data_IF_840617323866
#
_entry.id   IF_840617323866
#
_cell.length_a   1.000
_cell.length_b   1.000
_cell.length_c   1.000
_cell.angle_alpha   90.00
_cell.angle_beta   90.00
_cell.angle_gamma   90.00
#
_symmetry.space_group_name_H-M   'P 1'
#
loop_
_entity.id
_entity.type
_entity.pdbx_description
1 polymer ?
#
# COMPACT_ATOMS: atom_id res chain seq x y z
N UNK A 1 7.15 -5.48 15.09
CA UNK A 1 6.10 -5.32 14.14
C UNK A 1 5.60 -6.14 13.28
N UNK A 2 4.22 -6.17 13.35
CA UNK A 2 3.29 -6.96 12.54
C UNK A 2 2.22 -5.91 11.34
N UNK A 3 2.56 -6.51 10.08
CA UNK A 3 1.76 -5.99 9.01
C UNK A 3 -0.09 -6.88 9.33
N UNK A 4 -0.66 -5.83 9.46
CA UNK A 4 -2.06 -5.82 9.43
C UNK A 4 -2.92 -5.03 8.29
N UNK A 5 -4.41 -5.86 8.37
CA UNK A 5 -5.15 -5.01 7.50
C UNK A 5 -5.54 -3.83 7.86
N UNK A 6 -5.63 -2.57 6.84
CA UNK A 6 -6.26 -1.12 6.93
C UNK A 6 -7.80 -1.27 7.77
N UNK A 7 -7.93 -0.56 8.50
CA UNK A 7 -9.14 -1.16 9.35
C UNK A 7 -9.78 0.54 9.76
N UNK A 8 -11.00 1.05 9.78
CA UNK A 8 -11.60 2.17 10.31
C UNK A 8 -10.63 2.30 12.15
N UNK A 9 -10.33 1.63 12.83
CA UNK A 9 -9.70 1.80 14.31
C UNK A 9 -8.24 2.12 13.96
N UNK A 10 -7.98 1.81 12.79
CA UNK A 10 -6.44 2.16 12.36
C UNK A 10 -5.84 3.12 11.62
N UNK A 11 -7.30 3.74 11.39
CA UNK A 11 -6.92 5.09 10.61
C UNK A 11 -6.83 6.05 10.73
N UNK A 12 -7.18 6.34 12.30
CA UNK A 12 -6.20 7.49 13.00
C UNK A 12 -4.95 7.93 12.92
N UNK A 13 -4.45 6.67 13.38
CA UNK A 13 -2.78 6.58 13.37
C UNK A 13 -1.99 6.80 12.06
N UNK A 14 -2.78 5.99 10.66
CA UNK A 14 -2.49 6.99 9.21
C UNK A 14 -2.33 8.28 8.98
N UNK A 15 -3.66 8.26 9.56
CA UNK A 15 -4.08 9.94 9.00
C UNK A 15 -2.67 11.03 9.56
N UNK A 16 -2.86 10.80 11.08
CA UNK A 16 -1.18 11.24 11.93
C UNK A 16 -0.39 10.88 11.25
N UNK A 17 0.13 9.95 10.92
CA UNK A 17 1.84 9.46 10.28
C UNK A 17 1.26 10.72 8.07
N UNK A 18 0.80 10.44 7.73
CA UNK A 18 0.49 11.29 6.63
C UNK A 18 0.50 13.50 7.09
N UNK A 19 -0.05 13.77 7.76
CA UNK A 19 0.08 15.24 8.33
C UNK A 19 1.14 14.85 8.85
N UNK A 20 2.11 14.23 8.90
CA UNK A 20 3.46 14.38 9.75
C UNK A 20 4.66 14.19 8.55
N UNK A 21 4.42 14.14 7.37
CA UNK A 21 5.08 14.22 6.47
C UNK A 21 5.31 12.64 5.28
N UNK A 22 4.92 11.52 6.42
CA UNK A 22 4.52 10.59 5.39
C UNK A 22 4.28 10.37 4.32
N UNK A 23 4.47 9.98 3.65
CA UNK A 23 3.85 9.36 1.91
C UNK A 23 4.14 8.11 1.44
N UNK A 24 2.85 7.27 1.13
CA UNK A 24 2.92 5.88 0.76
C UNK A 24 3.68 5.84 -0.77
N UNK A 25 3.75 7.10 -0.82
CA UNK A 25 3.70 7.38 -2.57
C UNK A 25 5.48 8.16 -2.41
N UNK A 26 6.67 7.41 -3.14
CA UNK A 26 7.67 7.60 -3.30
C UNK A 26 8.28 8.93 -4.36
N UNK A 27 7.59 9.00 -5.43
CA UNK A 27 7.73 9.91 -6.27
C UNK A 27 6.93 10.94 -6.15
N UNK A 28 5.71 11.00 -5.81
CA UNK A 28 5.08 12.06 -5.91
C UNK A 28 4.80 12.96 -4.21
N UNK A 29 5.24 12.51 -3.58
CA UNK A 29 5.47 12.65 -1.97
C UNK A 29 4.83 13.41 -1.06
N UNK A 30 4.45 14.56 -1.27
CA UNK A 30 3.44 15.59 -0.05
C UNK A 30 2.10 15.79 -1.37
N UNK A 31 2.42 15.32 -2.33
CA UNK A 31 0.97 15.94 -3.44
C UNK A 31 0.19 14.56 -3.32
N UNK A 32 0.94 13.42 -3.43
CA UNK A 32 0.10 12.05 -3.54
C UNK A 32 -0.84 11.88 -1.62
N UNK A 33 0.18 12.72 -0.65
CA UNK A 33 -0.18 12.60 0.41
C UNK A 33 -1.56 13.50 0.99
N UNK A 34 -1.39 14.32 0.56
CA UNK A 34 -2.69 15.64 0.35
C UNK A 34 -4.01 15.20 -0.62
N UNK A 35 -3.80 14.62 -1.96
CA UNK A 35 -4.91 13.41 -2.37
C UNK A 35 -5.45 12.47 -1.39
N UNK A 36 -4.89 11.63 -0.72
CA UNK A 36 -5.11 10.63 0.52
C UNK A 36 -6.52 11.53 1.67
N UNK A 37 -5.78 12.25 1.69
CA UNK A 37 -6.09 12.62 3.03
C UNK A 37 -7.73 13.47 2.49
N UNK A 38 -7.76 14.05 1.40
CA UNK A 38 -8.71 14.25 0.90
C UNK A 38 -9.95 13.07 0.72
N UNK A 39 -9.48 12.51 0.19
CA UNK A 39 -10.34 11.20 0.06
C UNK A 39 -10.95 10.56 1.52
N UNK A 40 -9.75 10.65 2.22
CA UNK A 40 -10.33 10.17 3.68
C UNK A 40 -11.33 10.94 4.03
N UNK A 41 -11.12 12.07 4.13
CA UNK A 41 -12.37 13.23 4.05
C UNK A 41 -13.39 13.28 3.93
N UNK A 42 -13.43 12.71 2.37
CA UNK A 42 -14.56 12.48 1.64
C UNK A 42 -15.45 11.63 2.45
N UNK A 43 -15.11 10.29 2.13
CA UNK A 43 -15.58 9.13 2.87
C UNK A 43 -14.58 7.73 3.03
N UNK A 44 -14.41 7.75 4.43
CA UNK A 44 -13.68 7.24 5.17
C UNK A 44 -13.59 5.77 5.35
N UNK A 45 -14.87 5.31 4.63
CA UNK A 45 -15.47 3.86 5.24
C UNK A 45 -14.79 3.51 3.21
N UNK A 46 -14.96 4.14 2.46
CA UNK A 46 -15.03 4.15 1.03
C UNK A 46 -13.67 3.75 0.83
N UNK A 47 -12.54 4.56 1.71
CA UNK A 47 -11.57 4.58 1.14
C UNK A 47 -10.65 3.33 1.69
N UNK A 48 -11.04 2.89 3.36
CA UNK A 48 -10.96 1.78 3.83
C UNK A 48 -10.66 0.43 2.65
N UNK A 49 -12.03 0.25 2.22
CA UNK A 49 -12.91 -0.83 1.17
C UNK A 49 -11.86 -0.94 0.14
N UNK A 50 -11.22 0.13 -0.33
CA UNK A 50 -10.35 0.29 -1.70
C UNK A 50 -8.88 -0.20 -1.09
N UNK A 51 -8.64 -0.47 0.39
CA UNK A 51 -7.35 -0.97 0.21
C UNK A 51 -7.21 -2.76 0.13
N UNK A 52 -8.24 -2.68 -0.44
CA UNK A 52 -8.66 -4.72 -0.46
C UNK A 52 -9.22 -4.67 -1.84
N UNK A 53 -8.65 -5.12 -2.63
CA UNK A 53 -9.38 -5.27 -3.98
C UNK A 53 -8.85 -6.48 -5.03
N UNK A 54 -8.64 -7.51 -4.20
CA UNK A 54 -8.59 -8.78 -4.92
C UNK A 54 -9.25 -9.06 -5.98
N UNK A 55 -10.12 -8.25 -6.73
CA UNK A 55 -11.31 -8.39 -8.00
C UNK A 55 -11.18 -7.48 -8.85
N UNK A 56 -10.10 -6.28 -8.36
CA UNK A 56 -9.95 -5.56 -9.71
C UNK A 56 -11.28 -4.68 -9.81
N UNK A 57 -12.47 -3.92 -9.00
CA UNK A 57 -13.74 -3.80 -9.26
C UNK A 57 -13.56 -2.02 -8.99
N UNK A 58 -12.12 -1.66 -8.33
CA UNK A 58 -12.11 -0.46 -8.34
C UNK A 58 -11.75 0.31 -9.93
N UNK A 59 -11.94 1.36 -9.71
CA UNK A 59 -11.81 2.64 -10.64
C UNK A 59 -10.23 2.44 -12.09
N UNK A 60 -10.83 2.90 -13.16
CA UNK A 60 -9.45 2.82 -13.92
C UNK A 60 -8.86 3.74 -13.24
N UNK A 61 -7.22 3.18 -13.60
CA UNK A 61 -6.00 4.01 -12.98
C UNK A 61 -6.03 4.86 -14.17
N UNK A 62 -5.81 6.29 -14.41
CA UNK A 62 -5.16 7.23 -14.73
C UNK A 62 -3.89 7.44 -14.79
N UNK A 63 -3.07 7.19 -16.29
CA UNK A 63 -1.74 7.21 -16.26
C UNK A 63 -1.20 9.04 -15.82
N UNK A 64 0.23 8.79 -16.16
CA UNK A 64 0.70 10.28 -16.40
C UNK A 64 0.52 11.17 -17.27
N UNK A 65 0.36 10.61 -18.61
CA UNK A 65 0.10 10.92 -20.27
C UNK A 65 -1.30 11.03 -20.20
N UNK A 66 -2.28 10.79 -18.91
CA UNK A 66 -4.10 10.86 -19.02
C UNK A 66 -4.59 10.11 -19.71
N UNK A 67 -4.18 9.05 -20.33
CA UNK A 67 -4.75 7.83 -20.53
C UNK A 67 -5.27 6.99 -18.95
N UNK A 68 -6.34 6.27 -19.33
CA UNK A 68 -6.96 5.33 -18.24
C UNK A 68 -6.81 3.65 -18.97
N UNK A 69 -5.92 3.09 -17.73
CA UNK A 69 -6.22 1.60 -18.00
C UNK A 69 -7.04 0.85 -17.20
N UNK A 70 -7.28 -0.28 -17.31
CA UNK A 70 -7.46 -1.28 -15.77
C UNK A 70 -6.75 -1.29 -15.22
N UNK A 71 -8.19 -1.49 -13.92
CA UNK A 71 -7.24 -2.01 -12.65
C UNK A 71 -6.56 -3.11 -12.14
N UNK A 72 -5.79 -3.75 -11.77
CA UNK A 72 -5.28 -5.00 -11.68
C UNK A 72 -5.68 -5.67 -10.30
N UNK A 73 -5.73 -6.40 -9.93
CA UNK A 73 -6.22 -7.06 -8.50
C UNK A 73 -4.92 -6.02 -7.67
N UNK A 74 -5.22 -6.11 -6.38
CA UNK A 74 -4.56 -5.92 -5.32
C UNK A 74 -4.60 -5.55 -3.99
N UNK A 75 -3.81 -5.78 -2.88
CA UNK A 75 -4.46 -5.37 -1.66
C UNK A 75 -3.12 -4.34 -0.78
N UNK A 76 -3.16 -3.52 0.14
CA UNK A 76 -2.47 -3.01 1.02
C UNK A 76 -2.38 -3.57 2.04
N UNK A 77 -1.47 -3.57 2.91
CA UNK A 77 -1.11 -3.91 4.78
C UNK A 77 -0.56 -2.97 5.19
N UNK A 78 -0.82 -1.95 6.30
CA UNK A 78 -0.25 -1.37 6.96
C UNK A 78 0.80 -2.33 8.25
N UNK A 79 2.20 -1.30 8.31
CA UNK A 79 2.60 -1.78 9.17
C UNK A 79 2.64 -1.59 10.40
N UNK A 80 3.13 -2.27 11.45
CA UNK A 80 2.06 -1.74 12.92
C UNK A 80 3.01 -2.46 14.27
N UNK A 81 3.80 -1.14 15.14
CA UNK A 81 4.32 -1.73 16.17
C UNK A 81 3.62 -1.08 17.53
N UNK A 82 4.24 -1.73 18.51
CA UNK A 82 3.98 -1.87 19.85
C UNK A 82 3.91 -0.23 20.40
N UNK A 83 4.03 1.05 19.65
CA UNK A 83 4.20 2.04 20.47
C UNK A 83 2.82 3.04 20.50
N UNK A 84 2.38 2.78 21.76
CA UNK A 84 1.03 3.24 22.10
C UNK A 84 0.68 4.89 21.22
N UNK A 85 1.42 5.56 21.06
CA UNK A 85 1.36 6.96 20.76
C UNK A 85 1.20 6.97 19.16
N UNK A 86 2.26 5.97 18.17
CA UNK A 86 2.08 6.49 17.25
C UNK A 86 2.54 4.97 16.26
N UNK A 87 1.55 4.25 16.33
CA UNK A 87 2.16 2.63 15.99
C UNK A 87 1.94 2.49 14.45
N UNK A 88 1.64 3.42 13.82
CA UNK A 88 1.82 3.08 12.40
C UNK A 88 3.02 3.30 11.81
N UNK A 89 3.63 2.34 11.12
CA UNK A 89 4.99 2.36 10.54
C UNK A 89 5.42 2.42 9.14
N UNK A 90 4.35 2.40 8.63
CA UNK A 90 4.43 2.23 7.02
C UNK A 90 3.72 1.44 6.12
N UNK A 91 3.51 1.19 4.77
CA UNK A 91 2.60 0.53 4.12
C UNK A 91 3.38 -0.74 2.90
N UNK A 92 2.88 -1.48 2.89
CA UNK A 92 3.07 -2.40 2.02
C UNK A 92 2.07 -2.85 1.07
N UNK A 93 2.85 -3.08 -0.31
CA UNK A 93 0.99 -3.24 -1.07
C UNK A 93 1.64 -4.54 -1.69
N UNK A 94 0.76 -5.36 -2.55
CA UNK A 94 0.89 -6.40 -3.73
C UNK A 94 -0.22 -6.37 -4.50
N UNK A 95 0.39 -6.38 -5.89
CA UNK A 95 -0.56 -6.49 -7.12
C UNK A 95 0.07 -7.29 -8.18
N UNK A 96 -0.65 -8.23 -8.48
CA UNK A 96 -0.99 -9.15 -9.80
C UNK A 96 -1.94 -9.30 -10.79
N UNK A 97 -1.56 -10.09 -11.53
CA UNK A 97 -2.16 -10.56 -12.78
C UNK A 97 -2.31 -12.31 -12.66
N UNK A 98 -3.65 -11.99 -12.75
CA UNK A 98 -3.85 -13.78 -12.47
C UNK A 98 -3.54 -14.67 -13.48
N UNK A 99 -2.78 -15.75 -12.96
CA UNK A 99 -2.42 -16.84 -13.47
C UNK A 99 -1.11 -16.36 -14.39
N UNK A 100 -0.34 -15.29 -14.42
CA UNK A 100 0.59 -14.90 -14.62
C UNK A 100 1.66 -14.09 -13.69
N UNK A 101 2.91 -13.83 -13.87
CA UNK A 101 4.22 -13.54 -13.36
C UNK A 101 4.04 -12.30 -14.09
N UNK A 102 3.48 -12.03 -15.09
CA UNK A 102 3.92 -10.91 -15.97
C UNK A 102 2.87 -9.73 -15.83
N UNK A 103 3.59 -8.52 -15.56
CA UNK A 103 2.68 -7.04 -14.88
C UNK A 103 2.41 -6.15 -16.35
N UNK A 104 1.62 -5.21 -16.25
CA UNK A 104 1.71 -4.10 -17.06
C UNK A 104 2.76 -3.38 -17.40
N UNK A 105 2.79 -2.54 -18.79
CA UNK A 105 3.88 -1.47 -18.55
C UNK A 105 3.81 -0.29 -17.28
N UNK A 106 2.87 -0.29 -16.82
CA UNK A 106 2.80 0.81 -16.14
C UNK A 106 3.20 0.16 -14.25
N UNK A 107 3.66 -1.19 -14.21
CA UNK A 107 3.57 -1.47 -12.45
C UNK A 107 4.87 -2.38 -12.86
N UNK A 108 5.69 -1.30 -12.20
CA UNK A 108 7.14 -1.68 -11.60
C UNK A 108 7.16 -3.26 -11.01
N UNK A 109 6.60 -3.74 -10.36
CA UNK A 109 6.71 -4.51 -9.83
C UNK A 109 5.68 -5.21 -8.83
N UNK A 110 5.32 -6.23 -8.36
CA UNK A 110 4.66 -6.93 -7.38
C UNK A 110 4.53 -6.37 -6.16
N UNK A 111 5.33 -5.92 -5.25
CA UNK A 111 5.41 -5.79 -4.12
C UNK A 111 5.93 -4.34 -4.22
N UNK A 112 5.36 -3.22 -3.73
CA UNK A 112 6.28 -1.55 -2.95
C UNK A 112 5.59 -1.55 -1.61
N UNK A 113 7.12 -1.04 -1.21
CA UNK A 113 6.47 -0.18 0.80
C UNK A 113 6.97 0.99 0.31
N UNK A 114 6.90 1.32 1.63
CA UNK A 114 7.51 2.30 2.46
C UNK A 114 7.32 2.75 4.09
N UNK A 115 8.22 2.85 4.17
CA UNK A 115 8.46 3.35 5.61
C UNK A 115 8.20 4.72 6.34
N UNK A 116 7.59 5.06 7.63
CA UNK A 116 7.56 6.41 8.05
C UNK A 116 8.67 6.92 8.08
N UNK A 117 9.71 8.15 7.79
CA UNK A 117 11.02 8.83 8.08
C UNK A 117 11.40 8.66 9.45
N UNK A 118 11.11 8.66 10.42
CA UNK A 118 11.41 8.45 12.06
C UNK A 118 11.23 7.26 12.17
N UNK A 119 10.74 5.61 11.78
CA UNK A 119 11.34 4.51 11.92
C UNK A 119 11.76 3.90 10.99
N UNK A 120 12.73 4.44 10.32
CA UNK A 120 13.40 3.75 9.25
C UNK A 120 14.70 3.18 10.43
N UNK A 121 15.62 2.01 9.17
CA UNK A 121 16.77 1.58 9.83
C UNK A 121 16.50 0.14 11.39
N UNK A 122 14.74 0.53 11.30
CA UNK A 122 14.70 -0.62 12.50
C UNK A 122 14.56 -1.95 11.94
N UNK A 123 14.66 -2.68 10.25
CA UNK A 123 14.15 -3.84 9.70
C UNK A 123 12.88 -3.89 9.38
N UNK A 124 12.33 -2.53 9.56
CA UNK A 124 10.99 -3.09 9.53
C UNK A 124 9.97 -3.30 7.88
N UNK A 125 10.97 -2.78 6.94
CA UNK A 125 10.79 -3.09 5.86
C UNK A 125 11.00 -4.81 5.40
N UNK A 126 11.94 -4.99 5.83
CA UNK A 126 12.44 -6.58 5.60
C UNK A 126 11.61 -7.77 6.18
N UNK A 127 10.86 -7.40 7.79
CA UNK A 127 10.13 -8.33 8.00
C UNK A 127 8.87 -7.77 7.39
N UNK A 128 8.01 -6.67 7.06
CA UNK A 128 6.83 -6.66 6.42
C UNK A 128 6.93 -7.53 5.15
N UNK A 129 7.80 -7.54 4.36
CA UNK A 129 8.47 -8.53 3.00
C UNK A 129 8.39 -9.25 3.55
N UNK A 130 8.98 -10.22 4.40
CA UNK A 130 9.04 -11.59 4.56
C UNK A 130 7.29 -11.97 5.03
N UNK A 131 6.34 -11.13 5.58
CA UNK A 131 5.24 -11.31 6.64
C UNK A 131 4.41 -11.55 4.78
N UNK A 132 4.67 -10.38 4.10
CA UNK A 132 4.08 -10.44 3.08
C UNK A 132 4.13 -12.04 2.17
N UNK A 133 5.20 -11.77 1.75
CA UNK A 133 5.71 -13.33 1.28
C UNK A 133 4.75 -14.23 1.87
N UNK A 134 4.71 -14.73 2.94
CA UNK A 134 3.38 -15.49 3.24
C UNK A 134 2.32 -15.42 3.00
N UNK A 135 1.92 -13.87 3.39
CA UNK A 135 0.47 -13.84 2.84
C UNK A 135 0.00 -14.19 1.02
N UNK A 136 0.88 -14.01 0.37
CA UNK A 136 0.68 -13.79 -1.17
C UNK A 136 1.56 -15.56 -1.66
N UNK A 137 1.70 -16.61 -1.00
CA UNK A 137 1.80 -17.77 -1.17
C UNK A 137 0.93 -17.91 -1.95
N UNK A 138 -0.06 -17.98 -1.58
CA UNK A 138 -1.94 -18.74 -2.05
C UNK A 138 -1.91 -18.12 -3.85
N UNK A 139 -1.09 -17.06 -4.23
CA UNK A 139 -1.54 -16.41 -5.68
C UNK A 139 -0.70 -17.29 -6.61
N UNK A 140 -0.13 -18.62 -5.85
CA UNK A 140 0.56 -19.23 -6.99
C UNK A 140 1.81 -18.80 -8.46
N UNK A 141 1.78 -17.59 -7.45
CA UNK A 141 2.91 -17.04 -9.21
C UNK A 141 4.35 -17.39 -8.89
N UNK A 142 5.02 -17.37 -10.27
CA UNK A 142 6.31 -18.08 -10.50
C UNK A 142 7.46 -17.13 -9.50
N UNK A 143 7.33 -15.84 -9.57
CA UNK A 143 8.23 -14.92 -9.48
C UNK A 143 7.56 -13.56 -8.23
N UNK A 144 8.44 -13.38 -7.56
CA UNK A 144 7.62 -12.13 -7.09
C UNK A 144 8.55 -10.87 -7.62
N UNK A 145 8.31 -9.35 -8.52
CA UNK A 145 9.06 -8.76 -8.07
C UNK A 145 9.23 -7.46 -7.42
N UNK A 146 9.79 -6.99 -6.72
CA UNK A 146 9.71 -5.93 -5.53
C UNK A 146 10.49 -5.04 -6.07
N UNK A 147 9.47 -3.75 -6.14
CA UNK A 147 10.10 -2.00 -6.27
C UNK A 147 10.15 -1.36 -4.59
N UNK A 148 11.24 -0.62 -4.32
CA UNK A 148 11.32 0.36 -3.49
C UNK A 148 11.37 1.32 -3.50
#
# INVERSE_FOLDING_TARGET
MHIVRPTLDRLPAYVAALRQGYSPDNVRGAVAAQEILARIDADAVRFIDSMEDREAKGPLVTLPDGSQVKRIPGFNRWMWDDDPEAPFCGSISVRWQPGTAALPPHVLGHVGYSVVPWKRRRGYATHALEQMLLEIRELGLPHIDITT
#
